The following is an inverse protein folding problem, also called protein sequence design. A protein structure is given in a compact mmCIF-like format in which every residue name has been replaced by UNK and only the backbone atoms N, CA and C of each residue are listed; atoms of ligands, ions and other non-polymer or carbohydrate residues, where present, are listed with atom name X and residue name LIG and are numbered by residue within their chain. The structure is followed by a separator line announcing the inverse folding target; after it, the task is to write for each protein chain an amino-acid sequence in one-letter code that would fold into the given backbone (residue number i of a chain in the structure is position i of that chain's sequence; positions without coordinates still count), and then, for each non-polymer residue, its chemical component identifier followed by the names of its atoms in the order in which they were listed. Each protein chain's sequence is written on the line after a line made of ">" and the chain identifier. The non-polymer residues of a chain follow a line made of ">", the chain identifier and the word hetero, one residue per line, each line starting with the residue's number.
data_IF_788941089690
#
_entry.id   IF_788941089690
#
_cell.length_a   1.000
_cell.length_b   1.000
_cell.length_c   1.000
_cell.angle_alpha   90.00
_cell.angle_beta   90.00
_cell.angle_gamma   90.00
#
_symmetry.space_group_name_H-M   'P 1'
#
loop_
_entity.id
_entity.type
_entity.pdbx_description
1 polymer ?
#
# COMPACT_ATOMS: atom_id res chain seq x y z
N UNK A 1 -20.05 -8.69 24.87
CA UNK A 1 -20.08 -8.73 23.45
C UNK A 1 -20.46 -7.32 22.25
N UNK A 2 -19.09 -7.04 22.17
CA UNK A 2 -19.12 -5.75 21.04
C UNK A 2 -19.34 -6.23 19.56
N UNK A 3 -20.39 -5.25 19.38
CA UNK A 3 -21.24 -5.46 17.86
C UNK A 3 -20.18 -5.56 16.82
N UNK A 4 -19.30 -6.17 16.49
CA UNK A 4 -17.69 -5.78 15.89
C UNK A 4 -18.04 -7.14 14.71
N UNK A 5 -18.93 -8.75 15.01
CA UNK A 5 -19.21 -9.57 14.64
C UNK A 5 -20.49 -9.43 13.27
N UNK A 6 -21.00 -8.65 12.79
CA UNK A 6 -21.54 -8.71 11.52
C UNK A 6 -20.77 -8.39 10.45
N UNK A 7 -20.74 -9.09 9.25
CA UNK A 7 -20.11 -8.61 8.25
C UNK A 7 -20.86 -7.77 7.61
N UNK A 8 -20.12 -6.89 6.84
CA UNK A 8 -20.49 -5.45 6.30
C UNK A 8 -21.41 -5.57 5.25
N UNK A 9 -22.17 -5.21 5.01
CA UNK A 9 -23.62 -5.45 3.87
C UNK A 9 -24.04 -4.52 3.09
N UNK A 10 -23.19 -4.51 1.95
CA UNK A 10 -23.49 -3.56 0.94
C UNK A 10 -24.29 -4.11 -0.02
N UNK A 11 -25.57 -3.91 0.57
CA UNK A 11 -27.00 -3.86 -0.06
C UNK A 11 -27.23 -3.34 -1.35
N UNK A 12 -26.05 -1.73 -1.57
CA UNK A 12 -26.38 -1.16 -2.60
C UNK A 12 -25.25 -0.39 -2.76
N UNK A 13 -24.64 -0.31 -4.14
CA UNK A 13 -23.03 -0.29 -4.23
C UNK A 13 -23.87 1.62 -4.36
N UNK A 14 -24.03 2.19 -5.23
CA UNK A 14 -24.08 3.47 -5.38
C UNK A 14 -25.56 4.17 -4.43
N UNK A 15 -25.04 5.47 -4.43
CA UNK A 15 -26.95 6.23 -3.24
C UNK A 15 -26.66 7.55 -3.93
N UNK A 16 -25.68 8.12 -5.08
CA UNK A 16 -25.31 9.13 -5.66
C UNK A 16 -25.66 10.19 -5.12
N UNK A 17 -25.40 10.03 -3.74
CA UNK A 17 -24.81 11.46 -2.75
C UNK A 17 -23.40 11.73 -3.10
N UNK A 18 -22.92 11.30 -3.96
CA UNK A 18 -21.12 11.48 -4.28
C UNK A 18 -20.85 12.30 -5.78
N UNK A 19 -22.32 12.47 -6.75
CA UNK A 19 -22.41 13.04 -7.99
C UNK A 19 -22.31 14.80 -7.75
N UNK A 20 -22.01 15.42 -7.12
CA UNK A 20 -21.78 17.02 -6.75
C UNK A 20 -20.63 16.83 -6.05
N UNK A 21 -19.18 15.71 -6.38
CA UNK A 21 -18.19 15.97 -6.17
C UNK A 21 -17.75 16.53 -4.87
N UNK A 22 -18.64 15.74 -4.01
CA UNK A 22 -17.98 15.55 -2.18
C UNK A 22 -18.43 14.11 -2.14
N UNK A 23 -18.01 13.92 -0.78
CA UNK A 23 -18.03 12.30 -0.29
C UNK A 23 -17.80 12.80 1.39
N UNK A 24 -17.99 11.39 2.19
CA UNK A 24 -17.91 11.05 3.92
C UNK A 24 -16.58 10.68 3.91
N UNK A 25 -16.11 11.17 5.22
CA UNK A 25 -14.63 10.54 5.38
C UNK A 25 -15.41 9.42 6.74
N UNK A 26 -15.05 9.08 6.75
CA UNK A 26 -15.06 7.58 7.73
C UNK A 26 -15.66 8.10 9.54
N UNK A 27 -15.45 9.52 9.63
CA UNK A 27 -16.11 9.91 10.77
C UNK A 27 -17.53 10.64 10.92
N UNK A 28 -18.14 10.57 9.25
CA UNK A 28 -19.27 11.15 8.51
C UNK A 28 -18.95 12.95 7.69
N UNK A 29 -18.17 13.26 8.49
CA UNK A 29 -17.79 14.60 7.56
C UNK A 29 -17.60 14.80 6.08
N UNK A 30 -18.58 15.62 5.70
CA UNK A 30 -18.73 15.84 3.94
C UNK A 30 -16.94 16.82 3.89
N UNK A 31 -16.77 16.31 2.82
CA UNK A 31 -15.41 16.80 2.05
C UNK A 31 -15.65 16.70 0.54
N UNK A 32 -15.01 17.79 0.20
CA UNK A 32 -14.77 17.73 -1.57
C UNK A 32 -14.07 16.15 -1.64
N UNK A 33 -14.13 15.83 -3.29
CA UNK A 33 -13.77 14.34 -3.77
C UNK A 33 -11.92 14.67 -4.15
N UNK A 34 -11.65 15.70 -4.38
CA UNK A 34 -10.28 16.31 -3.96
C UNK A 34 -9.59 16.97 -3.15
N UNK A 35 -10.13 16.71 -2.05
CA UNK A 35 -9.30 16.41 0.01
C UNK A 35 -8.36 15.86 -0.80
N UNK A 36 -7.14 16.29 0.43
CA UNK A 36 -5.86 15.50 0.53
C UNK A 36 -6.06 14.16 0.89
N UNK A 37 -7.16 13.76 2.02
CA UNK A 37 -7.44 13.25 2.64
C UNK A 37 -7.86 11.61 1.76
N UNK A 38 -8.86 12.27 0.45
CA UNK A 38 -9.38 11.08 0.04
C UNK A 38 -8.30 11.04 -1.06
N UNK A 39 -6.90 11.65 -1.75
CA UNK A 39 -6.34 11.42 -2.26
C UNK A 39 -4.97 10.44 -1.66
N UNK A 40 -4.93 10.64 -0.24
CA UNK A 40 -4.23 9.90 0.36
C UNK A 40 -4.86 8.59 0.60
N UNK A 41 -5.80 8.38 1.01
CA UNK A 41 -7.11 6.86 0.83
C UNK A 41 -7.17 6.65 -0.60
N UNK A 42 -7.31 6.86 -1.06
CA UNK A 42 -7.98 6.61 -2.49
C UNK A 42 -6.30 6.02 -3.42
N UNK A 43 -5.45 6.62 -3.12
CA UNK A 43 -4.27 6.44 -3.96
C UNK A 43 -3.67 4.63 -2.88
N UNK A 44 -3.81 4.67 -1.63
CA UNK A 44 -3.86 3.02 -1.16
C UNK A 44 -4.89 2.32 -1.60
N UNK A 45 -6.60 2.49 -1.59
CA UNK A 45 -6.91 1.67 -2.69
C UNK A 45 -6.35 1.27 -4.24
N UNK A 46 -5.77 2.16 -4.49
CA UNK A 46 -4.94 1.98 -6.08
C UNK A 46 -4.23 1.05 -5.62
N UNK A 47 -3.40 0.73 -4.59
CA UNK A 47 -2.30 0.41 -4.36
C UNK A 47 -2.81 -1.11 -4.21
N UNK A 48 -3.66 -1.55 -3.29
CA UNK A 48 -4.47 -2.43 -2.88
C UNK A 48 -4.41 -3.59 -4.33
N UNK A 49 -5.03 -2.73 -5.43
CA UNK A 49 -5.89 -3.22 -6.62
C UNK A 49 -4.65 -3.63 -7.57
N UNK A 50 -3.22 -3.06 -7.46
CA UNK A 50 -2.07 -3.74 -8.05
C UNK A 50 -1.72 -4.43 -6.78
N UNK A 51 -1.58 -4.64 -5.77
CA UNK A 51 -0.83 -5.62 -5.24
C UNK A 51 -2.21 -6.95 -5.56
N UNK A 52 -3.28 -6.92 -6.02
CA UNK A 52 -4.09 -7.98 -6.37
C UNK A 52 -3.71 -8.27 -8.15
N UNK A 53 -3.03 -7.31 -8.79
CA UNK A 53 -3.07 -7.66 -9.97
C UNK A 53 -1.55 -8.62 -10.04
N UNK A 54 -0.72 -8.22 -8.77
CA UNK A 54 0.59 -8.99 -8.56
C UNK A 54 -0.03 -10.40 -8.49
N UNK A 55 -0.74 -10.72 -7.43
CA UNK A 55 -0.85 -11.99 -7.31
C UNK A 55 -1.83 -12.43 -8.36
N UNK A 56 -2.09 -12.11 -9.15
CA UNK A 56 -2.53 -12.60 -10.40
C UNK A 56 -1.32 -13.21 -11.74
N UNK A 57 -0.29 -13.14 -11.34
CA UNK A 57 0.63 -13.13 -11.76
C UNK A 57 1.18 -15.21 -11.78
N UNK A 58 0.88 -15.68 -12.72
CA UNK A 58 1.11 -16.97 -12.35
C UNK A 58 2.52 -17.75 -12.08
N UNK A 59 3.66 -16.65 -12.32
CA UNK A 59 5.02 -16.88 -12.18
C UNK A 59 4.99 -16.89 -10.63
N UNK A 60 4.48 -15.99 -10.17
CA UNK A 60 4.81 -15.37 -8.29
C UNK A 60 4.87 -16.65 -8.02
N UNK A 61 6.15 -16.52 -6.79
CA UNK A 61 6.69 -17.31 -5.90
C UNK A 61 5.31 -17.50 -4.66
N UNK A 62 4.74 -19.07 -4.32
CA UNK A 62 4.17 -19.02 -3.52
C UNK A 62 3.66 -18.61 -2.06
N UNK A 63 4.93 -18.55 -1.65
CA UNK A 63 5.42 -17.74 0.11
C UNK A 63 5.15 -16.43 0.04
N UNK A 64 4.94 -15.57 -1.47
CA UNK A 64 4.34 -14.16 -1.58
C UNK A 64 3.45 -13.78 -1.42
N UNK A 65 2.66 -14.81 -1.91
CA UNK A 65 1.00 -14.84 -2.18
C UNK A 65 0.03 -14.79 -0.75
N UNK A 66 0.53 -15.06 0.68
CA UNK A 66 0.27 -15.39 1.64
C UNK A 66 0.83 -14.24 2.23
N UNK A 67 1.70 -13.50 2.27
CA UNK A 67 2.08 -12.23 2.48
C UNK A 67 1.66 -10.70 1.75
N UNK A 68 1.83 -10.77 0.33
CA UNK A 68 1.02 -9.83 0.09
C UNK A 68 -0.61 -9.57 0.21
N UNK A 69 -1.65 -11.14 0.15
CA UNK A 69 -2.71 -11.03 0.68
C UNK A 69 -2.64 -10.58 2.11
N UNK A 70 -1.96 -10.46 2.75
CA UNK A 70 -2.21 -10.01 4.24
C UNK A 70 -1.83 -8.67 4.21
N UNK A 71 -0.59 -8.23 2.96
CA UNK A 71 -0.60 -6.89 2.96
C UNK A 71 -1.65 -5.61 2.47
N UNK A 72 -2.83 -6.85 1.51
CA UNK A 72 -4.03 -6.21 1.06
C UNK A 72 -5.12 -6.02 2.39
N UNK A 73 -4.94 -6.95 3.06
CA UNK A 73 -6.32 -6.55 4.56
C UNK A 73 -5.21 -5.59 5.19
N UNK A 74 -4.02 -5.16 5.41
CA UNK A 74 -3.54 -4.03 5.83
C UNK A 74 -3.56 -2.75 5.49
N UNK A 75 -3.79 -2.82 4.24
CA UNK A 75 -3.59 -1.45 2.84
C UNK A 75 -5.92 -1.11 3.40
N UNK A 76 -6.80 -2.04 3.57
CA UNK A 76 -7.83 -1.40 3.77
C UNK A 76 -7.62 -1.16 5.54
N UNK A 77 -7.10 -1.50 6.22
CA UNK A 77 -6.95 -0.97 7.87
C UNK A 77 -5.82 0.86 7.66
N UNK A 78 -5.47 0.57 6.80
CA UNK A 78 -4.24 1.99 6.45
C UNK A 78 -5.30 3.12 5.88
N UNK A 79 -5.97 2.61 4.65
CA UNK A 79 -7.46 3.30 4.48
C UNK A 79 -8.31 3.58 5.53
N UNK A 80 -8.80 2.66 6.43
CA UNK A 80 -9.53 3.02 7.47
C UNK A 80 -9.28 4.39 8.31
N UNK A 81 -7.63 3.77 8.58
CA UNK A 81 -6.99 4.88 9.36
C UNK A 81 -6.78 6.35 8.73
N UNK A 82 -6.39 6.44 7.44
CA UNK A 82 -6.26 7.75 6.80
C UNK A 82 -7.51 8.45 6.69
N UNK A 83 -8.44 7.24 6.64
CA UNK A 83 -10.51 8.44 6.55
C UNK A 83 -10.63 8.88 7.41
N UNK A 84 -10.07 8.72 8.95
CA UNK A 84 -10.60 9.44 10.05
C UNK A 84 -9.48 10.21 10.58
N UNK A 85 -9.35 11.36 11.23
CA UNK A 85 -8.60 12.35 11.81
C UNK A 85 -8.52 11.83 12.72
N UNK A 86 -6.76 12.31 12.89
CA UNK A 86 -6.25 11.22 14.30
C UNK A 86 -7.95 12.07 15.49
N UNK A 87 -7.67 13.47 15.65
CA UNK A 87 -8.15 14.02 16.64
C UNK A 87 -9.64 13.67 16.78
N UNK A 88 -10.56 12.56 15.87
CA UNK A 88 -11.77 11.78 16.50
C UNK A 88 -11.92 11.47 17.43
N UNK A 89 -11.86 11.73 18.85
CA UNK A 89 -11.68 10.82 20.13
C UNK A 89 -13.26 10.37 20.49
N UNK A 90 -14.16 10.43 19.06
CA UNK A 90 -15.82 10.12 19.16
C UNK A 90 -16.20 8.56 19.39
N UNK A 91 -15.44 7.87 19.10
CA UNK A 91 -15.17 6.55 18.71
C UNK A 91 -13.52 5.76 18.90
N UNK A 92 -13.58 4.46 19.63
CA UNK A 92 -12.40 3.53 19.02
C UNK A 92 -12.09 3.39 17.50
N UNK A 93 -11.03 4.09 16.92
CA UNK A 93 -10.84 4.01 15.89
C UNK A 93 -9.89 2.62 15.56
N UNK A 94 -10.23 2.17 14.14
CA UNK A 94 -8.97 1.08 13.73
C UNK A 94 -7.86 2.23 13.48
N UNK A 95 -6.65 1.66 14.04
CA UNK A 95 -5.34 2.26 13.49
C UNK A 95 -4.40 1.08 13.17
N UNK A 96 -3.50 1.54 12.08
CA UNK A 96 -2.23 1.01 11.70
C UNK A 96 -1.31 1.07 13.22
N UNK A 97 -0.80 -0.01 13.53
CA UNK A 97 0.71 -0.54 14.48
C UNK A 97 1.54 -0.79 14.17
N UNK A 98 2.26 -0.24 15.04
CA UNK A 98 3.91 -0.63 15.20
C UNK A 98 4.12 -2.00 14.40
N UNK A 99 3.64 -2.84 15.49
CA UNK A 99 3.73 -4.52 14.89
C UNK A 99 3.63 -5.03 13.38
N UNK A 100 2.56 -3.92 12.77
CA UNK A 100 2.60 -4.15 11.33
C UNK A 100 3.46 -3.57 10.47
N UNK A 101 4.19 -2.50 11.38
CA UNK A 101 5.68 -2.15 10.50
C UNK A 101 6.30 -3.30 10.52
N UNK A 102 6.48 -3.73 11.76
CA UNK A 102 7.58 -4.57 12.31
C UNK A 102 7.59 -5.88 11.50
N UNK A 103 6.36 -6.57 11.30
CA UNK A 103 6.17 -7.27 10.29
C UNK A 103 7.03 -7.72 8.91
N UNK A 104 6.70 -6.24 8.46
CA UNK A 104 7.09 -5.74 7.41
C UNK A 104 8.74 -6.14 6.90
N UNK A 105 9.60 -5.15 8.36
CA UNK A 105 10.57 -5.27 8.77
C UNK A 105 11.58 -6.62 8.33
N UNK A 106 10.59 -7.97 9.11
CA UNK A 106 11.29 -9.09 9.54
C UNK A 106 11.21 -10.07 7.72
N UNK A 107 10.34 -9.81 7.05
CA UNK A 107 10.27 -9.90 5.50
C UNK A 107 11.50 -9.60 4.45
N UNK A 108 11.38 -8.09 4.59
CA UNK A 108 12.55 -7.06 4.18
C UNK A 108 13.77 -8.13 4.46
N UNK A 109 14.21 -8.55 5.53
CA UNK A 109 15.22 -8.88 6.06
C UNK A 109 15.27 -10.43 5.73
N UNK A 110 14.57 -11.35 6.24
CA UNK A 110 13.99 -12.98 5.53
C UNK A 110 14.66 -13.04 4.01
N UNK A 111 13.46 -11.97 3.24
CA UNK A 111 14.15 -12.21 1.79
C UNK A 111 15.48 -11.55 1.39
N UNK A 112 15.71 -10.13 1.87
CA UNK A 112 16.74 -9.79 1.46
C UNK A 112 18.47 -10.49 1.70
N UNK A 113 18.27 -11.03 3.03
CA UNK A 113 19.54 -12.32 2.93
C UNK A 113 19.77 -13.63 2.28
N UNK A 114 18.53 -13.66 0.78
CA UNK A 114 18.66 -14.76 0.22
C UNK A 114 19.39 -14.20 -1.14
N UNK A 115 19.59 -12.13 -1.35
CA UNK A 115 19.87 -11.81 -2.67
C UNK A 115 20.96 -11.26 -2.74
N UNK A 116 21.93 -11.23 -3.61
CA UNK A 116 23.50 -10.21 -3.65
C UNK A 116 22.96 -9.12 -3.69
N UNK A 117 24.17 -8.77 -2.95
CA UNK A 117 23.83 -7.47 -2.69
C UNK A 117 24.44 -6.43 -4.42
N UNK A 118 23.12 -5.50 -4.75
CA UNK A 118 23.08 -4.94 -5.13
C UNK A 118 24.73 -3.96 -5.90
N UNK A 119 25.11 -3.87 -6.72
CA UNK A 119 26.04 -2.44 -7.53
C UNK A 119 25.54 -1.33 -8.42
N UNK A 120 24.04 -1.57 -8.39
CA UNK A 120 23.81 -0.34 -9.39
C UNK A 120 22.12 -0.62 -9.29
N UNK A 121 21.41 0.27 -9.67
CA UNK A 121 20.03 0.63 -9.94
C UNK A 121 19.37 -0.46 -10.89
N UNK A 122 18.50 -1.14 -10.56
CA UNK A 122 17.80 -2.30 -10.98
C UNK A 122 17.13 -1.46 -12.14
N UNK A 123 16.93 -1.60 -13.18
CA UNK A 123 16.05 -1.57 -14.27
C UNK A 123 14.31 -2.26 -13.83
N UNK A 124 13.50 -1.64 -13.83
CA UNK A 124 11.99 -2.45 -13.76
C UNK A 124 11.76 -3.19 -15.00
N UNK A 125 11.53 -4.32 -14.63
CA UNK A 125 10.94 -5.37 -15.54
C UNK A 125 11.92 -7.00 -15.13
N UNK A 126 11.27 -7.83 -15.94
CA UNK A 126 12.26 -9.44 -16.16
C UNK A 126 10.60 -10.03 -16.04
N UNK A 127 10.25 -11.26 -15.25
CA UNK A 127 9.23 -11.79 -15.43
C UNK A 127 7.87 -10.95 -14.94
N UNK A 128 6.72 -11.49 -15.28
CA UNK A 128 5.35 -11.40 -14.96
C UNK A 128 5.11 -10.97 -13.87
N UNK A 129 6.03 -11.41 -12.52
CA UNK A 129 5.57 -11.54 -11.32
C UNK A 129 6.55 -10.15 -11.06
N UNK A 130 7.56 -10.07 -11.26
CA UNK A 130 9.12 -8.84 -10.83
C UNK A 130 8.22 -7.47 -11.31
N UNK A 131 7.81 -7.42 -12.67
CA UNK A 131 7.29 -6.40 -13.61
C UNK A 131 5.74 -5.71 -12.76
N UNK A 132 5.16 -6.66 -12.49
CA UNK A 132 3.69 -6.40 -11.80
C UNK A 132 4.15 -5.51 -10.40
N UNK A 133 5.35 -6.54 -9.47
CA UNK A 133 5.54 -6.19 -8.07
C UNK A 133 6.47 -4.35 -8.20
N UNK A 134 7.16 -4.49 -9.69
CA UNK A 134 7.72 -2.86 -9.37
C UNK A 134 7.14 -1.81 -9.96
N UNK A 135 5.71 -2.16 -10.82
CA UNK A 135 4.56 -1.59 -10.54
C UNK A 135 3.58 -1.25 -9.13
N UNK A 136 3.22 -2.42 -8.41
CA UNK A 136 2.97 -2.28 -7.43
C UNK A 136 3.80 -0.82 -6.27
N UNK A 137 4.84 -1.04 -6.27
CA UNK A 137 6.25 -0.55 -5.52
C UNK A 137 5.71 1.42 -5.83
N UNK A 138 5.73 0.97 -7.43
CA UNK A 138 5.86 2.60 -7.42
C UNK A 138 4.82 3.17 -7.34
N UNK A 139 3.29 2.55 -7.21
CA UNK A 139 2.02 3.23 -6.80
C UNK A 139 2.24 3.23 -5.46
N UNK A 140 3.10 2.38 -4.54
CA UNK A 140 3.33 2.48 -2.53
C UNK A 140 3.82 3.43 -2.89
N UNK A 141 4.58 4.08 -3.26
CA UNK A 141 5.41 5.40 -2.81
C UNK A 141 4.95 6.54 -3.37
N UNK A 142 3.54 6.50 -4.25
CA UNK A 142 2.73 7.47 -4.28
C UNK A 142 1.75 7.31 -4.11
N UNK A 143 1.53 6.48 -2.77
CA UNK A 143 0.74 6.41 -1.84
C UNK A 143 0.88 7.19 -0.70
N UNK A 144 2.52 6.49 -0.53
CA UNK A 144 3.38 7.49 0.41
C UNK A 144 3.31 8.77 0.65
N UNK A 145 3.44 9.40 -1.01
CA UNK A 145 3.76 10.98 -1.40
C UNK A 145 2.50 11.48 -0.74
N UNK A 146 1.79 11.21 -1.19
CA UNK A 146 0.06 11.68 -0.98
C UNK A 146 -0.20 11.54 0.46
N UNK A 147 0.23 10.69 1.70
CA UNK A 147 -0.14 10.63 2.81
C UNK A 147 0.83 12.06 3.74
N UNK A 148 2.31 11.74 3.06
CA UNK A 148 3.24 12.78 3.28
C UNK A 148 2.37 14.34 3.28
N UNK A 149 1.72 14.72 1.93
CA UNK A 149 1.17 16.12 1.53
C UNK A 149 0.18 16.09 2.62
N UNK A 150 -0.80 14.98 3.09
CA UNK A 150 -1.69 15.10 4.13
C UNK A 150 -1.12 15.22 5.30
N UNK A 151 -0.14 14.85 5.72
CA UNK A 151 0.53 14.87 7.09
C UNK A 151 1.32 16.81 7.52
N UNK A 152 1.14 17.43 6.28
CA UNK A 152 1.83 18.44 6.24
C UNK A 152 0.44 19.48 6.93
N UNK A 153 -0.71 18.77 6.68
CA UNK A 153 -1.89 19.39 6.36
C UNK A 153 -2.64 19.72 7.90
N UNK A 154 -2.78 18.44 8.43
CA UNK A 154 -3.02 17.52 9.55
C UNK A 154 -2.57 16.33 9.85
N UNK A 155 -2.63 16.02 11.31
CA UNK A 155 -2.36 14.94 12.18
C UNK A 155 -2.63 13.45 11.58
N UNK A 156 -1.90 12.56 10.99
CA UNK A 156 -1.51 11.43 10.25
C UNK A 156 -1.04 10.70 11.48
N UNK A 157 -1.05 9.21 11.39
CA UNK A 157 -0.96 8.50 12.55
C UNK A 157 0.24 7.73 11.60
N UNK A 158 2.03 7.95 12.76
CA UNK A 158 3.08 7.38 12.08
C UNK A 158 3.21 6.59 11.50
N UNK A 159 2.46 5.42 11.89
CA UNK A 159 3.13 4.28 12.10
C UNK A 159 1.99 3.56 10.76
N UNK A 160 0.99 4.54 10.09
CA UNK A 160 0.71 4.31 8.78
C UNK A 160 1.44 4.87 7.44
N UNK A 161 1.92 5.91 8.02
CA UNK A 161 3.15 6.45 6.95
C UNK A 161 4.03 5.14 7.25
N UNK A 162 4.90 4.86 8.33
CA UNK A 162 5.92 3.69 8.33
C UNK A 162 5.47 2.75 7.81
N UNK A 163 4.30 2.17 7.70
CA UNK A 163 3.66 1.13 7.35
C UNK A 163 4.24 1.21 5.44
N UNK A 164 3.55 2.50 4.67
CA UNK A 164 3.45 2.90 3.59
C UNK A 164 5.00 2.58 2.64
N UNK A 165 5.50 3.21 3.57
CA UNK A 165 7.04 3.22 3.39
C UNK A 165 7.96 1.68 3.04
N UNK A 166 7.75 1.35 4.43
CA UNK A 166 8.29 -0.63 4.90
C UNK A 166 7.91 -1.05 3.07
N UNK A 167 6.15 -1.19 3.35
CA UNK A 167 5.68 -1.81 2.37
C UNK A 167 6.55 -1.70 0.75
N UNK A 168 6.96 -0.28 0.58
CA UNK A 168 7.48 -0.34 -0.63
C UNK A 168 8.72 -0.65 -0.96
N UNK A 169 9.76 -1.00 0.31
CA UNK A 169 10.91 -1.34 0.25
C UNK A 169 10.57 -3.46 0.27
N UNK A 170 9.97 -3.79 0.93
CA UNK A 170 9.06 -5.21 0.46
C UNK A 170 9.11 -5.55 -0.70
N UNK A 171 8.16 -4.45 -1.58
CA UNK A 171 7.99 -4.71 -2.76
C UNK A 171 8.86 -5.22 -3.83
N UNK A 172 9.99 -3.65 -3.14
CA UNK A 172 11.34 -4.44 -4.46
C UNK A 172 12.33 -5.39 -4.08
N UNK A 173 12.30 -6.00 -2.77
CA UNK A 173 12.84 -7.11 -2.26
C UNK A 173 11.95 -8.12 -2.81
N UNK A 174 10.87 -8.17 -3.01
CA UNK A 174 10.11 -9.37 -3.57
C UNK A 174 10.33 -8.99 -5.09
N UNK A 175 10.26 -8.04 -5.84
CA UNK A 175 10.12 -8.24 -7.17
C UNK A 175 11.75 -8.47 -7.77
N UNK A 176 12.57 -8.21 -6.94
CA UNK A 176 13.77 -8.99 -7.15
C UNK A 176 14.21 -10.44 -6.76
N UNK A 177 13.44 -10.69 -5.86
CA UNK A 177 13.14 -12.42 -5.43
C UNK A 177 12.35 -12.86 -6.57
N UNK A 178 11.26 -12.67 -7.22
CA UNK A 178 10.58 -13.20 -7.81
C UNK A 178 10.90 -13.28 -9.60
N UNK A 179 12.06 -12.49 -9.77
CA UNK A 179 12.85 -12.62 -10.84
C UNK A 179 13.75 -13.62 -11.12
N UNK A 180 13.23 -14.08 -12.46
CA UNK A 180 14.22 -15.70 -12.92
C UNK A 180 15.23 -15.36 -14.06
N UNK A 181 16.86 -15.25 -13.33
CA UNK A 181 17.91 -14.71 -13.94
C UNK A 181 18.67 -13.50 -13.71
N UNK A 182 19.44 -12.94 -14.24
CA UNK A 182 20.17 -11.74 -13.84
C UNK A 182 19.83 -10.58 -13.63
N UNK A 183 19.70 -9.69 -13.20
CA UNK A 183 18.88 -8.59 -13.29
C UNK A 183 19.41 -7.44 -14.43
N UNK A 184 19.00 -6.60 -15.15
CA UNK A 184 19.27 -5.54 -15.88
C UNK A 184 19.30 -4.66 -14.79
N UNK A 185 20.93 -4.15 -14.47
CA UNK A 185 21.27 -2.74 -13.99
C UNK A 185 21.57 -1.67 -15.45
N UNK A 186 20.87 -0.60 -14.32
CA UNK A 186 21.69 0.34 -14.80
C UNK A 186 22.79 1.08 -15.11
N UNK A 187 23.03 1.74 -16.26
CA UNK A 187 24.70 1.83 -16.59
C UNK A 187 24.55 3.48 -17.17
N UNK A 188 24.97 4.40 -16.06
CA UNK A 188 24.89 5.55 -16.31
C UNK A 188 25.31 5.93 -17.73
N UNK A 189 25.14 6.65 -18.32
CA UNK A 189 25.04 7.83 -19.12
C UNK A 189 25.31 6.72 -20.92
N UNK A 190 24.72 5.71 -20.85
CA UNK A 190 24.96 4.83 -21.59
C UNK A 190 23.74 4.94 -22.98
N UNK A 191 23.56 6.19 -23.04
CA UNK A 191 22.48 6.31 -24.41
C UNK A 191 23.15 6.32 -26.18
N UNK A 192 23.35 5.31 -26.00
CA UNK A 192 23.98 4.80 -27.44
C UNK A 192 23.51 3.42 -28.22
#
# INVERSE_FOLDING_TARGET
>A
MTKRDEPVRLTRIYTRAGDAGETSLGDGSRVSKTDLRIEAYGTVDELNSFLGFALAAGDLPEEFRGWLGQAQNDLFDVGADLSVPLADKKRKRLRVTEQQVQRLEELCDLVNARLEPLRSFVLPGGTEACSRLHIARSVCRRAERATVALAEETDVNPAALAYLNRLSDLLFILARAANRGPETLWKPGNSG
#
